data_IF_466749003688
#
_entry.id   IF_466749003688
#
_cell.length_a   1.000
_cell.length_b   1.000
_cell.length_c   1.000
_cell.angle_alpha   90.00
_cell.angle_beta   90.00
_cell.angle_gamma   90.00
#
_symmetry.space_group_name_H-M   'P 1'
#
loop_
_entity.id
_entity.type
_entity.pdbx_description
1 polymer ?
#
# COMPACT_ATOMS: atom_id res chain seq x y z
N UNK A 1 -4.55 6.47 -11.64
CA UNK A 1 -5.38 6.62 -10.38
C UNK A 1 -6.24 5.13 -9.80
N UNK A 2 -4.89 4.10 -9.33
CA UNK A 2 -5.92 3.48 -9.34
C UNK A 2 -6.60 3.70 -8.00
N UNK A 3 -7.64 3.74 -7.19
CA UNK A 3 -8.63 3.98 -5.93
C UNK A 3 -7.39 2.14 -5.07
N UNK A 4 -7.75 2.53 -4.03
CA UNK A 4 -6.78 1.73 -2.89
C UNK A 4 -8.56 1.32 -2.43
N UNK A 5 -8.69 0.07 -3.07
CA UNK A 5 -9.75 -0.89 -2.49
C UNK A 5 -9.92 -1.20 -1.06
N UNK A 6 -8.96 -1.22 -0.48
CA UNK A 6 -8.97 -1.52 0.72
C UNK A 6 -9.24 0.11 1.91
N UNK A 7 -8.77 0.94 1.31
CA UNK A 7 -9.35 2.58 2.07
C UNK A 7 -11.22 2.28 1.63
N UNK A 8 -11.11 2.10 0.26
CA UNK A 8 -12.95 2.42 -0.31
C UNK A 8 -13.97 1.38 0.85
N UNK A 9 -13.31 -0.12 1.17
CA UNK A 9 -14.09 -0.30 1.97
C UNK A 9 -14.30 -0.20 3.05
N UNK A 10 -13.30 0.39 3.96
CA UNK A 10 -13.16 0.64 5.54
C UNK A 10 -14.18 2.16 5.24
N UNK A 11 -14.10 2.76 3.98
CA UNK A 11 -15.07 4.07 4.37
C UNK A 11 -16.67 3.65 4.26
N UNK A 12 -16.48 2.86 3.48
CA UNK A 12 -18.55 2.06 3.00
C UNK A 12 -18.55 1.21 4.74
N UNK A 13 -17.82 0.41 5.52
CA UNK A 13 -17.72 -0.15 7.28
C UNK A 13 -18.31 0.96 8.00
N UNK A 14 -17.67 2.06 7.66
CA UNK A 14 -17.46 3.55 8.06
C UNK A 14 -18.83 4.05 8.26
N UNK A 15 -19.21 4.65 7.07
CA UNK A 15 -20.37 4.56 6.90
C UNK A 15 -21.82 3.77 7.37
N UNK A 16 -21.88 2.56 6.97
CA UNK A 16 -22.38 1.37 7.33
C UNK A 16 -22.62 1.53 9.06
N UNK A 17 -21.78 1.58 9.85
CA UNK A 17 -21.78 1.82 10.90
C UNK A 17 -22.80 2.76 11.42
N UNK A 18 -22.32 3.86 11.54
CA UNK A 18 -23.12 4.97 11.54
C UNK A 18 -24.73 5.08 11.69
N UNK A 19 -25.18 4.51 9.97
CA UNK A 19 -26.45 3.87 9.54
C UNK A 19 -27.18 3.25 11.23
N UNK A 20 -26.27 2.00 11.32
CA UNK A 20 -26.76 1.05 11.96
C UNK A 20 -27.07 1.77 13.73
N UNK A 21 -26.38 2.37 13.59
CA UNK A 21 -26.08 3.29 15.07
C UNK A 21 -27.17 3.76 15.32
N UNK A 22 -27.63 4.38 14.20
CA UNK A 22 -29.12 5.89 14.17
C UNK A 22 -30.25 4.87 14.24
N UNK A 23 -30.41 3.85 13.40
CA UNK A 23 -31.43 2.73 13.45
C UNK A 23 -31.68 2.07 14.55
N UNK A 24 -30.66 1.50 15.29
CA UNK A 24 -30.62 0.80 16.86
C UNK A 24 -31.05 1.41 17.56
N UNK A 25 -30.71 2.90 17.59
CA UNK A 25 -30.91 3.99 18.71
C UNK A 25 -32.51 3.93 18.30
N UNK A 26 -33.15 4.45 17.52
CA UNK A 26 -34.47 4.81 17.15
C UNK A 26 -35.46 3.11 17.77
N UNK A 27 -34.79 1.91 17.43
CA UNK A 27 -35.27 0.63 17.92
C UNK A 27 -35.29 0.42 18.81
N UNK A 28 -33.96 0.30 19.85
CA UNK A 28 -34.33 0.12 21.26
C UNK A 28 -34.55 1.42 21.89
N UNK A 29 -34.62 2.50 21.44
CA UNK A 29 -34.98 3.67 22.61
C UNK A 29 -36.54 4.25 22.09
N UNK A 30 -37.21 2.91 21.38
CA UNK A 30 -38.80 3.15 21.16
C UNK A 30 -38.92 1.94 22.47
N UNK A 31 -39.27 2.22 23.50
CA UNK A 31 -39.59 1.52 24.55
C UNK A 31 -41.53 1.57 24.99
N UNK A 32 -41.71 0.07 24.61
CA UNK A 32 -43.78 -0.03 25.16
C UNK A 32 -43.61 -0.38 26.57
N UNK A 33 -43.80 0.53 27.05
CA UNK A 33 -44.21 0.17 28.98
C UNK A 33 -45.42 -0.31 28.71
N UNK A 34 -45.41 -1.40 29.58
CA UNK A 34 -46.74 -2.45 29.86
C UNK A 34 -47.38 -1.48 31.30
N UNK A 35 -48.73 -0.85 31.36
CA UNK A 35 -49.50 -0.54 32.44
C UNK A 35 -50.64 -1.06 32.56
N UNK A 36 -50.89 -0.98 34.12
CA UNK A 36 -51.74 -1.89 34.06
C UNK A 36 -53.08 -1.19 33.62
N UNK A 37 -52.99 -0.05 32.75
CA UNK A 37 -54.01 0.94 32.15
C UNK A 37 -54.23 0.57 30.78
N UNK A 38 -53.30 0.36 30.20
CA UNK A 38 -53.55 -0.06 28.68
C UNK A 38 -51.81 -0.12 28.02
N UNK A 39 -51.26 -0.37 27.12
CA UNK A 39 -49.85 0.24 25.93
C UNK A 39 -50.13 1.40 26.06
N UNK A 40 -48.71 1.98 26.65
CA UNK A 40 -48.06 3.37 26.69
C UNK A 40 -46.85 3.49 25.81
N UNK A 41 -46.27 3.58 24.97
CA UNK A 41 -45.21 3.53 24.20
C UNK A 41 -44.60 5.13 24.50
N UNK A 42 -43.32 5.14 24.73
CA UNK A 42 -42.51 6.14 24.33
C UNK A 42 -41.12 6.11 24.03
N UNK A 43 -40.31 7.35 23.42
CA UNK A 43 -39.37 7.59 22.54
C UNK A 43 -38.24 7.88 24.12
N UNK A 44 -37.04 6.72 24.44
CA UNK A 44 -36.73 7.45 25.64
C UNK A 44 -34.91 7.83 24.93
N UNK A 45 -34.99 9.31 24.53
CA UNK A 45 -34.35 9.97 24.18
C UNK A 45 -32.37 9.62 24.68
N UNK A 46 -32.03 9.60 25.92
CA UNK A 46 -30.82 9.07 26.23
C UNK A 46 -30.14 7.99 25.70
N UNK A 47 -31.24 6.90 25.60
CA UNK A 47 -30.95 5.85 25.40
C UNK A 47 -30.58 5.81 23.27
N UNK A 48 -31.20 6.48 22.93
CA UNK A 48 -31.46 7.24 21.17
C UNK A 48 -30.02 7.40 20.80
N UNK A 49 -29.95 8.77 21.81
CA UNK A 49 -28.39 9.29 22.11
C UNK A 49 -27.54 8.71 22.12
N UNK A 50 -27.20 7.52 23.13
CA UNK A 50 -26.03 6.99 23.33
C UNK A 50 -26.09 5.65 22.10
N UNK A 51 -26.61 5.26 21.68
CA UNK A 51 -26.43 4.21 20.41
C UNK A 51 -26.42 5.34 18.91
N UNK A 52 -26.69 6.03 19.21
CA UNK A 52 -26.40 7.17 18.00
C UNK A 52 -24.94 7.85 17.89
N UNK A 53 -24.63 8.14 18.99
CA UNK A 53 -23.10 8.90 18.92
C UNK A 53 -21.82 7.62 19.46
N UNK A 54 -22.43 6.52 19.60
CA UNK A 54 -21.68 5.10 19.78
C UNK A 54 -21.33 5.17 17.87
N UNK A 55 -22.66 4.86 17.18
CA UNK A 55 -22.43 4.38 15.75
C UNK A 55 -21.64 5.57 15.16
N UNK A 56 -21.68 7.12 15.57
CA UNK A 56 -20.81 8.07 14.97
C UNK A 56 -19.34 8.00 15.40
N UNK A 57 -18.92 7.68 16.72
CA UNK A 57 -17.86 7.96 16.47
C UNK A 57 -16.61 6.47 16.43
N UNK A 58 -17.82 5.36 16.49
CA UNK A 58 -17.37 4.16 15.88
C UNK A 58 -17.17 4.57 14.25
N UNK A 59 -17.75 4.78 13.72
CA UNK A 59 -17.89 5.41 12.23
C UNK A 59 -17.00 5.94 11.95
N UNK A 60 -16.75 7.13 12.53
CA UNK A 60 -15.84 7.99 12.48
C UNK A 60 -14.16 7.76 12.46
N UNK A 61 -13.80 6.71 13.53
CA UNK A 61 -12.80 6.03 13.29
C UNK A 61 -12.40 4.82 12.50
N UNK A 62 -13.44 4.14 11.53
CA UNK A 62 -13.21 3.66 10.50
C UNK A 62 -12.77 4.72 9.04
N UNK A 63 -13.67 5.82 9.18
CA UNK A 63 -13.56 6.56 7.72
C UNK A 63 -12.23 7.07 8.73
N UNK A 64 -11.32 7.57 9.41
CA UNK A 64 -10.61 8.56 9.56
C UNK A 64 -9.19 7.62 8.83
N UNK A 65 -9.38 6.03 9.51
CA UNK A 65 -8.34 4.87 9.07
C UNK A 65 -8.44 4.71 7.62
N UNK A 66 -9.21 4.91 6.76
CA UNK A 66 -9.55 5.05 5.56
C UNK A 66 -8.78 6.14 4.96
N UNK A 67 -8.78 6.93 5.22
CA UNK A 67 -8.42 7.99 4.84
C UNK A 67 -6.66 7.88 5.10
N UNK A 68 -6.32 7.69 6.17
CA UNK A 68 -4.69 7.17 6.53
C UNK A 68 -4.27 6.40 5.40
N UNK A 69 -5.06 4.86 5.22
CA UNK A 69 -4.87 4.39 4.24
C UNK A 69 -4.40 4.82 2.83
N UNK A 70 -5.23 5.41 2.35
CA UNK A 70 -5.62 6.39 1.17
C UNK A 70 -4.43 7.09 0.89
N UNK A 71 -4.22 7.79 1.99
CA UNK A 71 -2.95 8.89 2.17
C UNK A 71 -1.36 7.88 1.92
N UNK A 72 -1.38 7.37 2.61
CA UNK A 72 -0.10 5.95 2.19
C UNK A 72 -0.01 5.85 1.40
N UNK A 73 -1.06 5.17 0.76
CA UNK A 73 -1.39 4.56 -0.69
C UNK A 73 -0.49 5.41 -1.74
N UNK A 74 -1.07 6.90 -1.57
CA UNK A 74 -0.44 7.66 -2.17
C UNK A 74 0.83 8.45 -2.08
N UNK A 75 1.16 8.73 -1.04
CA UNK A 75 2.48 8.80 -1.05
C UNK A 75 3.40 7.57 -1.56
N UNK A 76 3.33 6.35 -1.66
CA UNK A 76 3.93 5.20 -1.55
C UNK A 76 3.94 5.38 -3.50
N UNK A 77 3.07 5.80 -3.72
CA UNK A 77 2.84 5.55 -5.25
C UNK A 77 3.64 6.89 -5.92
N UNK A 78 3.62 8.03 -5.33
CA UNK A 78 4.42 9.23 -5.84
C UNK A 78 5.92 9.01 -5.51
N UNK A 79 6.47 8.50 -4.53
CA UNK A 79 8.07 8.53 -4.28
C UNK A 79 8.27 7.24 -5.20
N UNK A 80 7.87 6.04 -5.75
CA UNK A 80 8.38 5.68 -6.84
C UNK A 80 8.19 6.37 -8.48
N UNK A 81 7.62 7.32 -8.21
CA UNK A 81 7.70 8.21 -9.55
C UNK A 81 8.85 9.10 -9.78
N UNK A 82 9.33 9.97 -8.26
CA UNK A 82 10.18 10.38 -8.39
C UNK A 82 11.29 10.10 -8.59
N UNK A 83 12.17 9.95 -9.87
CA UNK A 83 13.69 9.87 -9.72
C UNK A 83 13.94 11.13 -10.03
N UNK A 84 15.07 11.59 -9.56
CA UNK A 84 15.65 13.03 -9.74
C UNK A 84 16.21 12.60 -10.81
N UNK A 85 15.86 13.80 -11.99
CA UNK A 85 17.21 13.92 -13.02
C UNK A 85 18.18 14.80 -12.68
N UNK A 86 19.31 14.29 -12.78
CA UNK A 86 20.49 15.28 -12.62
C UNK A 86 20.96 16.70 -12.94
N UNK A 87 20.57 17.63 -12.27
CA UNK A 87 20.76 18.79 -12.96
C UNK A 87 22.25 19.16 -12.56
N UNK A 88 22.90 19.42 -14.01
CA UNK A 88 24.33 20.02 -14.04
C UNK A 88 24.88 21.12 -13.23
N UNK A 89 25.76 20.75 -12.26
CA UNK A 89 26.86 22.05 -11.62
C UNK A 89 27.87 21.63 -11.06
N UNK A 90 28.52 22.62 -10.90
CA UNK A 90 30.17 21.81 -11.57
C UNK A 90 31.02 21.60 -10.76
N UNK A 91 32.18 20.76 -11.30
CA UNK A 91 33.43 19.96 -10.61
C UNK A 91 33.97 21.00 -9.87
N UNK A 92 34.39 21.28 -8.34
CA UNK A 92 35.80 21.29 -7.90
C UNK A 92 36.12 19.97 -6.34
N UNK A 93 37.30 20.08 -5.97
CA UNK A 93 37.70 19.03 -5.72
C UNK A 93 37.76 17.99 -4.11
N UNK A 94 38.20 16.86 -4.24
CA UNK A 94 38.87 16.45 -3.18
C UNK A 94 37.50 15.83 -1.78
N UNK A 95 37.21 14.83 -2.04
CA UNK A 95 37.09 13.72 -0.65
C UNK A 95 36.45 12.54 -1.44
N UNK A 96 37.81 11.55 -2.08
CA UNK A 96 37.61 10.26 -2.21
C UNK A 96 36.56 9.53 -1.56
N UNK A 97 35.05 9.37 -2.19
CA UNK A 97 33.98 8.61 -1.89
C UNK A 97 33.65 8.18 -3.31
N UNK A 98 33.33 7.28 -3.73
CA UNK A 98 32.75 6.76 -4.97
C UNK A 98 31.08 7.07 -5.14
N UNK A 99 30.80 7.65 -6.00
CA UNK A 99 29.23 8.08 -5.89
C UNK A 99 28.54 7.03 -5.59
N UNK A 100 27.18 7.04 -4.75
CA UNK A 100 26.40 6.40 -3.93
C UNK A 100 25.74 5.34 -4.87
N UNK A 101 26.62 4.11 -5.00
CA UNK A 101 26.00 3.43 -6.01
C UNK A 101 24.52 2.45 -5.21
N UNK A 102 23.21 2.99 -5.52
CA UNK A 102 22.12 2.14 -4.86
C UNK A 102 22.60 0.79 -4.69
N UNK A 103 22.07 0.08 -3.59
CA UNK A 103 22.47 -0.99 -3.28
C UNK A 103 21.16 -1.85 -2.88
N UNK A 104 20.69 -3.41 -2.91
CA UNK A 104 19.51 -3.91 -3.05
C UNK A 104 20.18 -3.81 -1.01
N UNK A 105 19.06 -3.46 -0.13
CA UNK A 105 19.23 -3.56 1.19
C UNK A 105 18.66 -5.34 1.59
N UNK A 106 19.08 -5.31 2.71
CA UNK A 106 19.08 -6.86 3.32
C UNK A 106 17.41 -7.33 3.29
N UNK A 107 16.98 -5.99 3.39
CA UNK A 107 15.65 -6.32 3.74
C UNK A 107 14.64 -6.23 2.58
N UNK A 108 15.29 -6.08 1.17
CA UNK A 108 15.06 -5.84 -0.29
C UNK A 108 14.59 -7.12 -0.75
N UNK A 109 16.31 -7.33 -0.24
CA UNK A 109 16.69 -9.09 -0.54
C UNK A 109 15.52 -10.32 -0.27
N UNK A 110 15.35 -10.24 0.91
CA UNK A 110 13.85 -10.91 1.57
C UNK A 110 12.78 -10.51 0.35
N UNK A 111 12.17 -9.84 0.64
CA UNK A 111 11.02 -9.17 -0.56
C UNK A 111 11.59 -10.26 -1.31
N UNK A 112 12.67 -10.40 -2.21
CA UNK A 112 12.54 -11.16 -3.37
C UNK A 112 13.02 -12.52 -3.42
N UNK A 113 13.47 -13.30 -2.07
CA UNK A 113 13.69 -14.73 -1.89
C UNK A 113 12.34 -14.93 -1.65
N UNK A 114 11.35 -13.82 -0.78
CA UNK A 114 10.07 -14.55 -0.63
C UNK A 114 9.02 -14.51 -1.87
N UNK A 115 9.43 -13.65 -3.18
CA UNK A 115 8.76 -13.72 -4.19
C UNK A 115 9.43 -14.80 -4.90
N UNK A 116 10.08 -15.72 -5.23
CA UNK A 116 10.97 -16.62 -5.62
C UNK A 116 11.08 -18.05 -4.83
N UNK A 117 10.20 -18.45 -4.12
CA UNK A 117 10.84 -19.13 -2.84
C UNK A 117 10.62 -20.76 -4.09
N UNK A 118 10.36 -20.99 -5.01
CA UNK A 118 10.61 -21.93 -5.95
C UNK A 118 11.92 -21.92 -6.80
N UNK A 119 12.59 -21.09 -6.93
CA UNK A 119 13.65 -20.59 -8.12
C UNK A 119 14.57 -20.37 -7.72
N UNK A 120 16.29 -20.99 -8.64
CA UNK A 120 17.36 -20.42 -7.64
C UNK A 120 17.96 -19.29 -8.36
N UNK A 121 17.95 -18.77 -7.20
CA UNK A 121 18.67 -16.73 -7.88
C UNK A 121 20.19 -16.89 -7.75
N UNK A 122 20.60 -16.70 -8.80
CA UNK A 122 21.54 -16.86 -9.22
C UNK A 122 22.15 -15.13 -8.56
N UNK A 123 22.29 -14.10 -9.15
CA UNK A 123 22.76 -12.99 -8.74
C UNK A 123 21.53 -11.77 -8.82
N UNK A 124 21.50 -10.88 -7.98
CA UNK A 124 20.47 -9.39 -7.67
C UNK A 124 21.47 -8.44 -8.00
N UNK A 125 21.17 -7.93 -9.16
CA UNK A 125 21.98 -6.76 -9.57
C UNK A 125 21.01 -5.42 -9.26
N UNK A 126 21.33 -4.75 -8.83
CA UNK A 126 20.41 -3.08 -8.99
C UNK A 126 20.75 -2.44 -9.78
N UNK A 127 19.64 -2.19 -10.52
CA UNK A 127 19.33 -1.43 -11.56
C UNK A 127 19.45 0.22 -11.53
N UNK A 128 19.69 0.79 -13.01
CA UNK A 128 20.41 2.41 -12.86
C UNK A 128 18.82 3.22 -12.75
N UNK A 129 17.81 2.77 -12.22
CA UNK A 129 16.72 2.91 -11.70
C UNK A 129 16.27 2.52 -9.98
N UNK A 130 16.57 3.83 -9.22
CA UNK A 130 16.25 3.02 -8.20
C UNK A 130 14.69 2.49 -7.43
N UNK A 131 14.61 1.49 -6.47
CA UNK A 131 13.65 0.60 -6.39
C UNK A 131 13.23 -0.48 -7.63
N UNK A 132 14.39 -0.29 -8.58
CA UNK A 132 14.16 -1.46 -9.77
C UNK A 132 15.37 -2.88 -9.41
N UNK A 133 15.73 -3.82 -9.57
CA UNK A 133 16.88 -4.64 -9.65
C UNK A 133 16.56 -5.90 -10.75
N UNK A 134 17.34 -6.78 -11.46
CA UNK A 134 17.55 -7.59 -12.19
C UNK A 134 17.86 -8.24 -11.49
N UNK A 135 16.91 -10.00 -11.70
CA UNK A 135 17.25 -11.14 -10.74
C UNK A 135 17.14 -11.54 -11.88
N UNK A 136 18.55 -12.58 -11.96
CA UNK A 136 19.01 -13.27 -12.90
C UNK A 136 18.46 -14.79 -11.83
N UNK A 137 17.83 -15.78 -12.73
CA UNK A 137 17.60 -16.95 -11.65
C UNK A 137 17.63 -18.52 -12.91
N UNK A 138 18.48 -19.36 -12.27
CA UNK A 138 18.33 -20.31 -13.41
C UNK A 138 16.67 -20.94 -12.70
N UNK A 139 16.11 -21.61 -14.04
CA UNK A 139 15.42 -23.24 -13.66
C UNK A 139 15.77 -24.26 -13.84
N UNK A 140 15.10 -25.45 -13.01
CA UNK A 140 15.36 -26.86 -12.47
C UNK A 140 15.79 -27.48 -13.68
N UNK A 141 15.36 -26.96 -14.66
CA UNK A 141 16.59 -27.27 -16.14
C UNK A 141 17.74 -26.63 -16.42
N UNK A 142 18.10 -25.99 -15.56
CA UNK A 142 19.29 -25.00 -15.71
C UNK A 142 19.32 -24.01 -16.44
N UNK A 143 18.10 -23.66 -17.23
CA UNK A 143 18.17 -22.65 -18.07
C UNK A 143 18.27 -20.77 -17.53
N UNK A 144 19.11 -20.07 -17.58
CA UNK A 144 19.47 -19.02 -17.10
C UNK A 144 18.14 -17.90 -17.59
N UNK A 145 17.45 -17.38 -17.02
CA UNK A 145 16.75 -16.56 -17.73
C UNK A 145 16.85 -14.96 -16.64
N UNK A 146 16.43 -13.75 -16.92
CA UNK A 146 16.39 -12.27 -16.40
C UNK A 146 14.94 -11.84 -16.13
N UNK A 147 14.73 -11.95 -15.14
CA UNK A 147 13.92 -10.94 -14.43
C UNK A 147 13.75 -9.98 -14.13
N UNK A 148 12.90 -8.86 -14.27
CA UNK A 148 13.03 -7.23 -13.54
C UNK A 148 11.92 -7.39 -12.65
N UNK A 149 11.92 -6.89 -11.47
CA UNK A 149 11.48 -6.92 -10.39
C UNK A 149 11.86 -5.34 -9.60
N UNK A 150 10.49 -5.21 -9.38
CA UNK A 150 9.91 -4.11 -8.63
C UNK A 150 10.12 -4.41 -6.94
N UNK A 151 11.38 -3.73 -6.23
CA UNK A 151 11.39 -3.56 -5.02
C UNK A 151 10.94 -2.23 -4.01
N UNK A 152 10.57 -1.19 -4.64
CA UNK A 152 10.14 -0.07 -4.42
C UNK A 152 9.27 0.14 -3.25
N UNK A 153 8.48 -1.11 -3.18
CA UNK A 153 7.16 -1.14 -2.06
C UNK A 153 7.08 -2.10 -1.44
N UNK A 154 5.89 -2.20 -0.46
CA UNK A 154 6.17 -2.95 0.59
C UNK A 154 6.64 -4.73 0.57
N UNK A 155 6.41 -4.97 -0.67
CA UNK A 155 6.79 -6.63 -1.39
C UNK A 155 7.31 -6.13 -2.84
N UNK A 156 8.42 -7.38 -3.07
CA UNK A 156 8.68 -7.49 -4.76
C UNK A 156 7.27 -8.07 -5.22
N UNK A 157 7.55 -7.46 -6.50
CA UNK A 157 6.41 -7.71 -7.86
C UNK A 157 7.13 -7.63 -8.83
N UNK A 158 7.33 -8.19 -10.06
CA UNK A 158 7.78 -8.57 -11.12
C UNK A 158 6.71 -7.18 -11.91
N UNK A 159 7.52 -6.25 -12.66
CA UNK A 159 7.35 -5.33 -13.23
C UNK A 159 6.26 -5.38 -14.50
N UNK A 160 5.39 -5.11 -14.84
CA UNK A 160 4.77 -5.31 -16.03
C UNK A 160 4.73 -4.66 -16.74
N UNK A 161 5.54 -3.04 -16.87
CA UNK A 161 5.26 -1.78 -17.37
C UNK A 161 6.64 -1.96 -18.59
N UNK A 162 6.43 -1.94 -19.95
CA UNK A 162 7.00 -2.04 -20.76
C UNK A 162 8.34 -1.48 -20.95
N UNK A 163 7.67 -0.01 -20.73
CA UNK A 163 8.81 1.09 -20.61
C UNK A 163 9.96 0.97 -19.72
N UNK A 164 9.76 0.25 -18.37
CA UNK A 164 10.83 0.12 -17.56
C UNK A 164 11.89 -0.89 -17.84
N UNK A 165 11.22 -1.73 -18.37
CA UNK A 165 11.40 -2.90 -19.06
C UNK A 165 12.80 -2.72 -19.70
N UNK A 166 12.20 -1.48 -20.82
CA UNK A 166 13.61 -1.34 -21.94
C UNK A 166 14.04 -0.32 -21.31
N UNK A 167 14.09 0.05 -20.51
CA UNK A 167 15.13 1.17 -19.95
C UNK A 167 16.06 0.42 -19.01
N UNK A 168 15.68 -0.66 -18.65
CA UNK A 168 16.89 -1.39 -17.49
C UNK A 168 17.58 -2.35 -18.36
N UNK A 169 16.63 -3.13 -19.55
CA UNK A 169 17.33 -3.74 -20.77
C UNK A 169 18.24 -3.24 -21.72
N UNK A 170 17.64 -1.93 -21.43
CA UNK A 170 18.74 -1.05 -22.59
C UNK A 170 20.61 -1.10 -22.32
N UNK A 171 20.20 -0.40 -20.46
CA UNK A 171 21.03 -0.63 -19.56
C UNK A 171 21.84 -1.54 -19.39
N UNK A 172 21.60 -2.47 -19.06
CA UNK A 172 22.29 -3.96 -19.10
C UNK A 172 22.72 -4.33 -20.41
N UNK A 173 22.45 -4.28 -21.58
CA UNK A 173 23.19 -4.33 -22.60
C UNK A 173 24.11 -3.66 -22.99
N UNK A 174 24.24 -2.34 -22.76
CA UNK A 174 25.51 -0.73 -22.40
C UNK A 174 26.38 -1.32 -21.70
N UNK A 175 25.99 -2.16 -20.61
CA UNK A 175 26.61 -2.93 -19.87
C UNK A 175 27.93 -4.11 -20.20
N UNK A 176 26.95 -4.65 -20.90
CA UNK A 176 27.20 -5.55 -21.26
C UNK A 176 28.53 -5.85 -22.54
N UNK A 177 29.06 -4.81 -23.03
CA UNK A 177 29.98 -4.79 -24.45
C UNK A 177 31.16 -3.65 -23.95
#
# INVERSE_FOLDING_TARGET
>A
MKENLIAKILFIIGTAIMVIGFITGLAVGNMSYDYDFGIGGGMVWSIFFTYFFAGIISGMLFIGLSEIIRLLHSMNHEIGYKTPMPEKAPADSSQNQPPDKWGVSQTDREKIYDLYQNERILEIIPSNIEGYCLVKMADDSGKQFVRIVDIGGFGATETNETAIKQRVIAWYNEKGN
#
